data_IF_615014970572
#
_entry.id   IF_615014970572
#
_cell.length_a   1.000
_cell.length_b   1.000
_cell.length_c   1.000
_cell.angle_alpha   90.00
_cell.angle_beta   90.00
_cell.angle_gamma   90.00
#
_symmetry.space_group_name_H-M   'P 1'
#
loop_
_entity.id
_entity.type
_entity.pdbx_description
1 polymer ?
#
# COMPACT_ATOMS: atom_id res chain seq x y z
N UNK A 1 -4.24 -11.10 6.16
CA UNK A 1 -2.76 -11.22 5.72
C UNK A 1 -2.82 -10.95 4.49
N UNK A 2 -3.46 -11.49 3.33
CA UNK A 2 -3.25 -11.83 1.85
C UNK A 2 -3.57 -10.37 1.90
N UNK A 3 -4.64 -9.34 2.03
CA UNK A 3 -4.07 -7.86 1.45
C UNK A 3 -3.21 -6.85 1.48
N UNK A 4 -3.02 -7.16 2.80
CA UNK A 4 -1.70 -6.44 3.30
C UNK A 4 -0.39 -6.57 2.29
N UNK A 5 -0.02 -8.09 2.34
CA UNK A 5 1.14 -8.61 1.47
C UNK A 5 0.42 -8.02 -0.09
N UNK A 6 -0.26 -8.23 -0.51
CA UNK A 6 -0.86 -7.43 -1.97
C UNK A 6 -0.11 -6.06 -1.78
N UNK A 7 -1.08 -5.20 -1.04
CA UNK A 7 -0.80 -3.83 -0.88
C UNK A 7 1.16 -3.80 -0.71
N UNK A 8 1.60 -4.74 -0.43
CA UNK A 8 3.15 -4.83 -0.27
C UNK A 8 3.52 -4.71 -1.89
N UNK A 9 3.12 -5.55 -2.51
CA UNK A 9 3.84 -6.24 -4.15
C UNK A 9 3.78 -5.25 -5.30
N UNK A 10 2.77 -4.35 -4.72
CA UNK A 10 2.08 -3.61 -6.00
C UNK A 10 2.91 -2.14 -6.19
N UNK A 11 3.34 -1.46 -5.30
CA UNK A 11 4.89 -0.41 -5.07
C UNK A 11 5.46 -0.93 -5.46
N UNK A 12 5.71 -1.89 -5.00
CA UNK A 12 7.01 -2.64 -5.49
C UNK A 12 7.53 -2.97 -6.95
N UNK A 13 6.23 -3.55 -7.95
CA UNK A 13 6.49 -3.18 -9.12
C UNK A 13 6.20 -1.91 -9.86
N UNK A 14 5.87 -1.04 -9.18
CA UNK A 14 5.62 0.07 -9.85
C UNK A 14 7.03 1.25 -9.65
N UNK A 15 7.74 0.83 -8.71
CA UNK A 15 9.23 1.38 -7.71
C UNK A 15 10.17 0.97 -9.18
N UNK A 16 9.84 -0.94 -9.84
CA UNK A 16 10.56 -1.02 -10.30
C UNK A 16 10.96 -1.00 -12.04
N UNK A 17 9.23 -0.20 -12.04
CA UNK A 17 8.63 0.11 -13.44
C UNK A 17 9.32 1.78 -13.56
N UNK A 18 9.37 2.71 -12.51
CA UNK A 18 9.61 4.07 -12.59
C UNK A 18 11.05 4.40 -12.68
N UNK A 19 11.92 2.96 -12.15
CA UNK A 19 13.61 2.90 -12.22
C UNK A 19 13.70 3.35 -13.90
N UNK A 20 13.27 2.52 -14.77
CA UNK A 20 12.92 2.20 -15.93
C UNK A 20 12.73 3.49 -16.66
N UNK A 21 11.76 4.41 -16.36
CA UNK A 21 11.42 5.39 -16.55
C UNK A 21 12.35 6.23 -16.72
N UNK A 22 13.08 7.10 -15.60
CA UNK A 22 13.92 7.73 -14.75
C UNK A 22 15.14 7.64 -16.07
N UNK A 23 15.51 6.32 -16.02
CA UNK A 23 16.67 6.33 -17.76
C UNK A 23 16.10 6.78 -18.97
N UNK A 24 14.75 6.32 -19.15
CA UNK A 24 14.36 6.13 -20.19
C UNK A 24 12.92 6.78 -20.44
N UNK A 25 12.59 8.26 -20.33
CA UNK A 25 11.19 8.67 -20.41
C UNK A 25 10.21 7.96 -22.02
N UNK A 26 9.32 7.79 -21.75
CA UNK A 26 8.41 7.65 -23.10
C UNK A 26 7.47 7.38 -22.44
N UNK A 27 6.61 8.34 -23.60
CA UNK A 27 4.85 8.37 -23.19
C UNK A 27 4.02 7.44 -23.14
N UNK A 28 4.09 6.41 -23.92
CA UNK A 28 3.83 5.14 -23.73
C UNK A 28 4.02 4.20 -22.27
N UNK A 29 5.35 4.87 -21.43
CA UNK A 29 5.35 4.23 -20.22
C UNK A 29 4.99 4.93 -19.37
N UNK A 30 4.64 6.27 -19.68
CA UNK A 30 3.88 7.59 -18.83
C UNK A 30 2.54 7.18 -18.50
N UNK A 31 1.88 6.58 -19.81
CA UNK A 31 0.50 6.06 -20.05
C UNK A 31 0.24 4.62 -18.91
N UNK A 32 1.33 3.77 -19.16
CA UNK A 32 1.15 2.54 -18.59
C UNK A 32 1.27 2.73 -16.73
N UNK A 33 2.43 3.73 -16.77
CA UNK A 33 2.56 4.09 -15.48
C UNK A 33 1.25 5.01 -13.98
N UNK A 34 0.60 5.45 -15.50
CA UNK A 34 -0.62 6.08 -14.89
C UNK A 34 -1.56 5.28 -14.56
N UNK A 35 -2.05 4.23 -15.54
CA UNK A 35 -2.81 3.28 -15.60
C UNK A 35 -2.46 2.16 -14.26
N UNK A 36 -1.49 1.63 -13.99
CA UNK A 36 -0.87 0.90 -12.46
C UNK A 36 -0.89 1.59 -11.35
N UNK A 37 -0.92 3.44 -10.93
CA UNK A 37 -0.80 4.03 -9.99
C UNK A 37 -2.45 3.58 -9.50
N UNK A 38 -3.52 4.02 -10.29
CA UNK A 38 -5.05 3.89 -10.82
C UNK A 38 -5.31 2.91 -10.19
N UNK A 39 -5.01 1.38 -10.20
CA UNK A 39 -4.83 0.28 -10.53
C UNK A 39 -4.63 -0.01 -8.60
N UNK A 40 -3.40 0.49 -8.32
CA UNK A 40 -3.23 0.59 -6.83
C UNK A 40 -3.59 1.31 -6.14
N UNK A 41 -4.70 2.47 -6.49
CA UNK A 41 -5.04 3.53 -5.72
C UNK A 41 -6.54 2.82 -5.49
N UNK A 42 -7.16 2.31 -6.38
CA UNK A 42 -8.30 1.19 -6.39
C UNK A 42 -8.08 0.24 -5.29
N UNK A 43 -7.05 -0.27 -5.84
CA UNK A 43 -6.68 -2.00 -4.84
C UNK A 43 -7.39 -1.61 -3.04
N UNK A 44 -6.22 -0.25 -3.04
CA UNK A 44 -6.30 -0.01 -1.49
C UNK A 44 -7.34 0.66 -1.44
N UNK A 45 -8.18 1.50 -1.61
CA UNK A 45 -9.51 1.92 -1.34
C UNK A 45 -10.48 0.45 -1.09
N UNK A 46 -10.55 -0.52 -2.25
CA UNK A 46 -11.16 -1.69 -2.01
C UNK A 46 -10.88 -2.07 -0.38
N UNK A 47 -9.37 -2.74 -0.32
CA UNK A 47 -8.82 -3.34 0.98
C UNK A 47 -9.67 -2.43 2.03
N UNK A 48 -9.25 -0.78 2.02
CA UNK A 48 -9.84 -0.24 3.31
C UNK A 48 -11.51 0.03 3.20
N UNK A 49 -12.15 -0.40 2.61
CA UNK A 49 -13.83 -0.27 3.02
C UNK A 49 -13.86 -1.95 2.77
N UNK A 50 -13.22 -2.88 2.70
CA UNK A 50 -13.65 -4.09 2.90
C UNK A 50 -13.47 -4.34 4.23
N UNK A 51 -12.15 -3.83 5.04
CA UNK A 51 -11.90 -3.99 6.14
C UNK A 51 -12.67 -3.40 7.56
N UNK A 52 -13.10 -2.01 6.57
CA UNK A 52 -14.11 -1.20 8.09
C UNK A 52 -15.46 -1.72 8.11
N UNK A 53 -15.97 -2.23 6.84
CA UNK A 53 -17.18 -3.30 6.23
C UNK A 53 -17.30 -4.37 7.45
N UNK A 54 -16.29 -4.92 7.62
CA UNK A 54 -16.23 -6.36 8.90
C UNK A 54 -15.72 -5.84 10.01
N UNK A 55 -14.91 -4.60 10.52
CA UNK A 55 -15.25 -3.92 11.81
C UNK A 55 -16.65 -3.79 11.99
N UNK A 56 -17.57 -2.61 11.30
CA UNK A 56 -18.92 -2.33 11.55
C UNK A 56 -19.52 -3.54 12.06
N UNK A 57 -19.31 -4.21 11.35
CA UNK A 57 -20.43 -5.74 11.38
C UNK A 57 -19.76 -6.48 12.82
N UNK A 58 -18.82 -6.20 13.25
CA UNK A 58 -17.63 -6.75 14.77
C UNK A 58 -17.26 -8.18 14.11
N UNK A 59 -16.86 -8.28 12.53
CA UNK A 59 -16.37 -10.17 12.30
C UNK A 59 -15.11 -9.50 12.18
N UNK A 60 -14.41 -8.32 12.86
CA UNK A 60 -12.67 -8.07 12.96
C UNK A 60 -12.38 -9.08 14.06
N UNK A 61 -11.19 -9.98 13.76
CA UNK A 61 -10.38 -10.02 14.74
C UNK A 61 -9.91 -9.22 15.97
N UNK A 62 -9.50 -9.31 17.52
CA UNK A 62 -9.19 -8.15 17.79
C UNK A 62 -7.79 -8.01 17.49
N UNK A 63 -7.01 -8.88 16.86
CA UNK A 63 -5.66 -8.63 16.08
C UNK A 63 -5.65 -7.75 15.54
N UNK A 64 -7.03 -8.03 14.20
CA UNK A 64 -6.88 -7.28 13.33
C UNK A 64 -7.32 -5.79 13.24
N UNK A 65 -7.98 -5.86 14.41
CA UNK A 65 -8.92 -4.43 14.59
C UNK A 65 -7.78 -3.51 15.18
N UNK A 66 -6.50 -3.84 16.08
CA UNK A 66 -5.59 -3.14 16.58
C UNK A 66 -4.43 -3.05 16.11
N UNK A 67 -4.36 -3.82 15.03
CA UNK A 67 -2.64 -3.83 14.00
C UNK A 67 -2.99 -3.53 12.83
N UNK A 68 -4.11 -4.29 12.03
CA UNK A 68 -4.65 -4.26 10.33
C UNK A 68 -4.89 -3.20 9.99
N UNK A 69 -6.29 -3.19 10.76
CA UNK A 69 -7.31 -2.12 10.27
C UNK A 69 -6.49 -0.58 10.55
N UNK A 70 -5.83 -0.10 11.60
CA UNK A 70 -4.76 1.39 11.85
C UNK A 70 -3.66 1.18 10.77
N UNK A 71 -3.10 0.00 10.31
CA UNK A 71 -2.05 -0.01 8.88
C UNK A 71 -2.72 0.02 8.02
N UNK A 72 -3.63 -0.12 7.35
CA UNK A 72 -4.60 -0.21 6.12
C UNK A 72 -5.17 1.13 6.19
N UNK A 73 -5.41 1.81 6.96
CA UNK A 73 -6.51 3.17 7.13
C UNK A 73 -5.05 3.86 7.03
N UNK A 74 -3.94 3.81 7.60
CA UNK A 74 -2.78 5.24 7.31
C UNK A 74 -2.33 5.02 5.61
N UNK A 75 -1.96 3.90 5.59
CA UNK A 75 -1.64 3.41 3.88
C UNK A 75 -2.85 4.05 2.69
N UNK A 76 -3.84 3.80 3.03
CA UNK A 76 -5.11 4.29 2.40
C UNK A 76 -5.04 5.99 2.57
N UNK A 77 -4.59 6.28 3.52
CA UNK A 77 -4.65 7.75 3.48
C UNK A 77 -3.65 8.41 2.87
N UNK A 78 -2.66 7.98 3.16
CA UNK A 78 -1.36 8.47 2.13
C UNK A 78 -1.47 8.53 0.86
N UNK A 79 -2.00 7.03 0.35
CA UNK A 79 -2.20 6.94 -0.72
C UNK A 79 -3.18 8.25 -1.83
N UNK A 80 -4.26 8.67 -0.76
CA UNK A 80 -5.53 9.80 -0.77
C UNK A 80 -4.42 10.68 -1.28
N UNK A 81 -3.36 11.01 -0.47
CA UNK A 81 -2.53 12.35 -0.40
C UNK A 81 -1.43 12.33 -1.33
N UNK A 82 -1.23 11.33 -1.47
CA UNK A 82 0.40 11.35 -2.18
C UNK A 82 0.10 10.59 -3.82
N UNK A 83 -1.12 9.94 -4.21
CA UNK A 83 -1.03 9.13 -5.39
C UNK A 83 -2.34 9.85 -6.31
N UNK A 84 -3.35 10.35 -5.46
CA UNK A 84 -4.35 10.61 -6.05
C UNK A 84 -4.51 12.41 -6.20
N UNK A 85 -4.62 12.55 -7.33
CA UNK A 85 -4.04 14.27 -8.27
C UNK A 85 -3.50 14.25 -9.02
N UNK A 86 -3.15 16.08 -10.08
CA UNK A 86 -3.21 15.89 -11.03
C UNK A 86 -1.24 15.48 -11.28
N UNK A 87 -0.88 15.02 -12.24
CA UNK A 87 0.28 15.44 -12.49
C UNK A 87 1.49 15.54 -11.72
N UNK A 88 2.69 15.17 -11.58
CA UNK A 88 3.62 15.17 -10.53
C UNK A 88 4.71 14.70 -11.61
N UNK A 89 5.56 15.43 -11.16
CA UNK A 89 7.07 15.13 -11.79
C UNK A 89 7.47 13.92 -11.28
N UNK A 90 8.31 12.95 -12.17
CA UNK A 90 8.31 11.46 -12.12
C UNK A 90 9.33 11.01 -11.10
N UNK A 91 9.93 12.35 -10.09
CA UNK A 91 11.16 12.10 -9.43
C UNK A 91 10.50 12.32 -7.68
N UNK A 92 8.95 13.10 -7.97
CA UNK A 92 8.24 13.09 -6.97
C UNK A 92 7.24 11.73 -6.17
N UNK A 93 6.95 11.31 -7.81
CA UNK A 93 6.32 10.49 -7.48
C UNK A 93 7.31 8.73 -7.15
N UNK A 94 8.53 9.03 -7.45
CA UNK A 94 9.23 8.05 -7.04
C UNK A 94 9.53 8.22 -5.69
N UNK A 95 9.97 9.30 -5.50
CA UNK A 95 9.71 9.09 -3.41
C UNK A 95 8.68 8.80 -2.67
N UNK A 96 7.29 9.26 -3.37
CA UNK A 96 6.20 9.00 -2.52
C UNK A 96 5.75 7.63 -3.02
N UNK A 97 6.31 6.32 -3.87
CA UNK A 97 6.28 5.36 -3.68
C UNK A 97 7.41 4.80 -3.21
N UNK A 98 8.69 4.96 -3.11
CA UNK A 98 9.35 4.65 -2.29
C UNK A 98 9.10 4.97 -0.83
N UNK A 99 7.88 5.91 -0.40
CA UNK A 99 7.73 5.96 0.85
C UNK A 99 7.23 5.03 1.54
N UNK A 100 5.80 4.92 0.10
CA UNK A 100 4.77 4.28 0.37
C UNK A 100 5.31 2.34 0.66
N UNK A 101 6.02 2.20 0.24
CA UNK A 101 6.86 0.91 0.15
C UNK A 101 7.89 0.41 1.70
N UNK A 102 8.09 1.55 2.06
CA UNK A 102 8.61 1.50 3.28
C UNK A 102 7.50 1.68 4.75
N UNK A 103 6.50 1.99 4.10
CA UNK A 103 5.71 2.51 5.52
C UNK A 103 4.97 0.89 5.20
N UNK A 104 4.77 0.48 4.42
CA UNK A 104 3.99 -0.84 4.14
C UNK A 104 5.21 -2.06 4.61
N UNK A 105 6.12 -2.13 4.40
CA UNK A 105 7.25 -2.36 4.85
C UNK A 105 7.30 -2.93 6.31
N UNK A 106 7.10 -1.54 6.59
CA UNK A 106 7.32 -1.35 8.44
C UNK A 106 6.07 -1.70 9.68
N UNK A 107 4.98 -1.71 8.30
CA UNK A 107 3.83 -2.58 9.13
C UNK A 107 3.94 -3.83 9.05
N UNK A 108 4.22 -4.57 8.20
CA UNK A 108 4.61 -5.97 7.84
C UNK A 108 5.25 -6.75 8.81
N UNK A 109 6.66 -5.95 8.66
CA UNK A 109 7.39 -6.55 10.03
C UNK A 109 7.21 -6.27 11.53
N UNK A 110 6.30 -5.00 12.11
CA UNK A 110 5.81 -5.14 13.14
C UNK A 110 4.47 -5.87 13.28
N UNK A 111 3.68 -6.45 12.31
CA UNK A 111 2.95 -7.16 12.09
C UNK A 111 2.81 -9.17 12.57
N UNK A 112 3.72 -9.36 11.49
CA UNK A 112 4.76 -10.56 11.65
C UNK A 112 5.30 -10.52 13.38
N UNK A 113 6.33 -9.35 13.52
CA UNK A 113 7.20 -9.32 14.91
C UNK A 113 6.05 -10.09 15.92
N UNK A 114 4.72 -9.15 16.16
CA UNK A 114 3.77 -9.76 17.03
C UNK A 114 2.87 -10.80 17.05
N UNK A 115 2.65 -11.44 15.75
CA UNK A 115 2.29 -12.70 15.12
C UNK A 115 2.93 -13.83 15.95
N UNK A 116 4.17 -13.98 15.79
CA UNK A 116 5.44 -14.42 16.35
C UNK A 116 5.23 -14.84 17.92
N UNK A 117 5.07 -13.36 18.64
CA UNK A 117 5.31 -13.82 19.72
C UNK A 117 4.32 -14.04 20.68
N UNK A 118 2.63 -14.33 20.02
CA UNK A 118 1.96 -14.55 20.43
C UNK A 118 1.61 -15.98 19.94
N UNK A 119 2.30 -17.08 19.44
CA UNK A 119 2.65 -17.97 19.06
C UNK A 119 3.52 -18.78 19.89
N UNK A 120 4.82 -18.34 20.70
CA UNK A 120 5.63 -18.26 21.32
C UNK A 120 4.76 -18.86 23.17
N UNK A 121 3.54 -18.22 23.24
CA UNK A 121 3.19 -17.91 24.34
C UNK A 121 1.51 -19.46 24.62
N UNK A 122 1.49 -20.13 23.55
CA UNK A 122 0.66 -21.51 24.29
C UNK A 122 1.37 -23.03 24.28
#
# INVERSE_FOLDING_TARGET
MTGLLEIYSRPEAIDGFLALMLQQPDSYRERMLSERITELVEYIEHVNAVIWAQQERGRLSDFDARYTLPAVSEIWLQVKQELTGSSRPLCELAGNITGLISLTSFYLSRIEGIGDKNRVLH
#
